data_IF_027357791675
#
_entry.id   IF_027357791675
#
_cell.length_a   1.000
_cell.length_b   1.000
_cell.length_c   1.000
_cell.angle_alpha   90.00
_cell.angle_beta   90.00
_cell.angle_gamma   90.00
#
_symmetry.space_group_name_H-M   'P 1'
#
loop_
_entity.id
_entity.type
_entity.pdbx_description
1 polymer ?
#
# COMPACT_ATOMS: atom_id res chain seq x y z
N UNK A 1 30.32 41.79 -5.22
CA UNK A 1 30.63 40.78 -6.28
C UNK A 1 30.95 39.86 -5.29
N UNK A 2 31.52 40.15 -4.44
CA UNK A 2 31.82 38.56 -2.96
C UNK A 2 30.51 38.28 -2.59
N UNK A 3 29.20 38.50 -2.26
CA UNK A 3 27.90 38.20 -1.82
C UNK A 3 27.57 37.38 -2.58
N UNK A 4 27.86 37.52 -3.81
CA UNK A 4 26.79 36.46 -5.22
C UNK A 4 27.63 34.98 -4.93
N UNK A 5 28.67 35.13 -4.57
CA UNK A 5 29.84 33.86 -4.31
C UNK A 5 29.38 33.02 -3.16
N UNK A 6 29.51 33.87 -2.50
CA UNK A 6 29.13 32.70 -0.76
C UNK A 6 27.28 32.86 -0.72
N UNK A 7 26.42 33.26 -1.56
CA UNK A 7 24.88 32.57 -1.79
C UNK A 7 25.27 31.10 -2.49
N UNK A 8 25.94 30.73 -3.93
CA UNK A 8 26.27 29.88 -4.53
C UNK A 8 26.67 28.71 -4.14
N UNK A 9 27.73 28.87 -2.89
CA UNK A 9 28.33 27.65 -2.00
C UNK A 9 27.09 27.42 -1.18
N UNK A 10 26.50 27.86 -0.58
CA UNK A 10 25.52 27.29 0.22
C UNK A 10 24.77 27.03 0.26
N UNK A 11 23.95 27.00 -1.72
CA UNK A 11 23.09 26.60 -2.00
C UNK A 11 23.66 24.88 -2.59
N UNK A 12 24.47 25.02 -2.80
CA UNK A 12 25.52 24.01 -3.65
C UNK A 12 25.60 23.13 -2.30
N UNK A 13 26.38 23.42 -1.12
CA UNK A 13 26.22 22.83 0.47
C UNK A 13 24.37 21.92 0.96
N UNK A 14 23.45 23.04 0.53
CA UNK A 14 22.26 22.25 1.10
C UNK A 14 21.48 21.29 0.05
N UNK A 15 21.90 21.61 -1.37
CA UNK A 15 21.22 20.42 -2.20
C UNK A 15 22.26 18.98 -2.17
N UNK A 16 23.46 19.22 -1.86
CA UNK A 16 24.65 17.69 -1.50
C UNK A 16 23.85 17.52 -0.09
N UNK A 17 23.33 17.99 1.19
CA UNK A 17 23.34 17.24 2.42
C UNK A 17 21.74 17.11 1.95
N UNK A 18 21.11 17.81 1.29
CA UNK A 18 19.59 16.92 1.15
C UNK A 18 19.77 15.44 0.31
N UNK A 19 20.38 15.37 -0.29
CA UNK A 19 20.86 14.11 -1.51
C UNK A 19 21.38 13.52 -0.81
N UNK A 20 22.43 13.54 0.12
CA UNK A 20 23.08 12.94 1.01
C UNK A 20 21.77 12.09 2.18
N UNK A 21 20.83 12.86 2.43
CA UNK A 21 19.67 12.42 3.55
C UNK A 21 18.78 11.87 2.64
N UNK A 22 18.49 12.13 2.10
CA UNK A 22 17.68 10.91 0.44
C UNK A 22 17.92 9.48 0.45
N UNK A 23 19.46 9.94 0.60
CA UNK A 23 20.11 8.30 -0.11
C UNK A 23 20.14 7.75 1.38
N UNK A 24 20.42 8.10 2.78
CA UNK A 24 20.24 7.47 4.03
C UNK A 24 19.10 6.68 4.36
N UNK A 25 18.08 7.33 3.86
CA UNK A 25 16.52 7.43 4.30
C UNK A 25 16.38 6.05 3.23
N UNK A 26 16.51 6.50 1.62
CA UNK A 26 16.59 5.01 0.83
C UNK A 26 17.36 4.16 1.60
N UNK A 27 18.55 3.49 1.97
CA UNK A 27 19.40 2.47 2.41
C UNK A 27 18.84 1.93 3.79
N UNK A 28 18.24 2.90 4.90
CA UNK A 28 17.26 2.88 6.44
C UNK A 28 16.34 2.22 5.42
N UNK A 29 14.69 2.52 4.75
CA UNK A 29 14.02 1.78 4.33
C UNK A 29 14.21 0.53 3.48
N UNK A 30 15.51 0.08 3.38
CA UNK A 30 15.45 -0.93 2.10
C UNK A 30 15.65 -1.72 3.50
N UNK A 31 16.84 -1.48 4.73
CA UNK A 31 16.99 -2.33 5.80
C UNK A 31 15.67 -2.54 6.53
N UNK A 32 14.59 -1.53 6.57
CA UNK A 32 13.60 -1.98 7.14
C UNK A 32 12.74 -3.04 6.57
N UNK A 33 12.75 -2.96 5.31
CA UNK A 33 11.87 -4.00 4.45
C UNK A 33 12.84 -5.15 4.28
N UNK A 34 14.28 -5.60 4.64
CA UNK A 34 14.88 -6.59 4.59
C UNK A 34 14.45 -7.37 5.85
N UNK A 35 14.45 -6.19 7.40
CA UNK A 35 14.42 -7.19 8.30
C UNK A 35 13.25 -7.64 8.59
N UNK A 36 11.88 -7.38 7.92
CA UNK A 36 10.90 -8.12 8.01
C UNK A 36 10.53 -8.73 7.00
N UNK A 37 11.39 -8.99 5.99
CA UNK A 37 11.24 -9.86 4.83
C UNK A 37 11.69 -10.97 6.00
N UNK A 38 12.61 -11.07 6.24
CA UNK A 38 13.55 -11.87 7.30
C UNK A 38 12.87 -12.77 8.57
N UNK A 39 11.99 -11.61 8.76
CA UNK A 39 10.77 -12.22 10.22
C UNK A 39 9.89 -12.50 9.62
N UNK A 40 9.48 -12.60 8.19
CA UNK A 40 8.07 -12.90 7.74
C UNK A 40 8.98 -14.18 6.13
N UNK A 41 9.43 -15.24 6.59
CA UNK A 41 9.84 -16.16 5.95
C UNK A 41 8.66 -16.79 5.39
N UNK A 42 7.68 -17.18 5.90
CA UNK A 42 6.63 -17.60 5.86
C UNK A 42 5.96 -17.21 4.84
N UNK A 43 6.27 -15.97 4.44
CA UNK A 43 5.13 -15.36 3.29
C UNK A 43 5.35 -15.63 2.08
N UNK A 44 7.00 -16.06 2.10
CA UNK A 44 8.07 -15.88 0.54
C UNK A 44 8.70 -17.04 0.83
N UNK A 45 8.65 -18.12 0.72
CA UNK A 45 9.31 -19.61 0.93
C UNK A 45 9.98 -19.59 -0.34
N UNK A 46 11.37 -19.71 -0.24
CA UNK A 46 12.21 -20.08 -1.35
C UNK A 46 12.57 -19.03 -2.52
N UNK A 47 12.13 -17.93 -1.63
CA UNK A 47 12.74 -16.28 -2.17
C UNK A 47 14.09 -16.09 -1.42
N UNK A 48 14.99 -15.46 -2.26
CA UNK A 48 16.12 -14.74 -1.45
C UNK A 48 16.43 -13.33 -1.73
N UNK A 49 16.07 -12.92 -0.37
CA UNK A 49 16.18 -11.08 -0.03
C UNK A 49 17.13 -10.38 -1.42
N UNK A 50 18.41 -11.08 -1.88
CA UNK A 50 19.14 -10.10 -2.35
C UNK A 50 18.07 -10.38 -3.86
N UNK A 51 17.86 -11.22 -4.32
CA UNK A 51 16.96 -10.98 -5.84
C UNK A 51 15.59 -9.92 -5.44
N UNK A 52 15.25 -9.86 -4.46
CA UNK A 52 14.10 -8.58 -4.02
C UNK A 52 14.51 -7.10 -3.62
N UNK A 53 16.05 -7.16 -3.26
CA UNK A 53 16.92 -6.25 -3.34
C UNK A 53 17.42 -5.40 -4.73
N UNK A 54 17.60 -6.52 -5.38
CA UNK A 54 18.05 -5.95 -6.55
C UNK A 54 17.30 -5.73 -7.49
N UNK A 55 15.65 -6.09 -7.35
CA UNK A 55 14.37 -5.69 -8.41
C UNK A 55 14.50 -3.81 -7.49
N UNK A 56 14.57 -4.25 -6.42
CA UNK A 56 14.32 -2.85 -5.79
C UNK A 56 14.87 -1.51 -6.30
N UNK A 57 16.32 -1.95 -5.89
CA UNK A 57 17.17 -0.66 -6.18
C UNK A 57 17.07 0.24 -7.96
N UNK A 58 16.69 -1.17 -8.98
CA UNK A 58 16.50 -1.08 -10.48
C UNK A 58 14.93 -0.24 -10.35
N UNK A 59 14.52 -0.29 -9.27
CA UNK A 59 12.79 0.46 -9.32
C UNK A 59 12.59 1.71 -7.88
N UNK A 60 13.14 2.66 -8.80
CA UNK A 60 13.09 4.08 -7.37
C UNK A 60 11.65 3.96 -7.18
N UNK A 61 11.17 3.93 -8.21
CA UNK A 61 9.24 4.66 -8.10
C UNK A 61 8.68 3.26 -7.25
N UNK A 62 9.33 2.03 -7.51
CA UNK A 62 8.38 1.40 -6.56
C UNK A 62 9.05 1.11 -5.22
N UNK A 63 9.88 1.75 -5.17
CA UNK A 63 10.90 2.12 -3.44
C UNK A 63 9.93 3.16 -3.00
N UNK A 64 9.41 4.05 -3.79
CA UNK A 64 8.86 5.66 -3.32
C UNK A 64 7.51 4.74 -2.89
N UNK A 65 6.58 3.95 -3.64
CA UNK A 65 5.53 3.39 -3.51
C UNK A 65 5.36 2.90 -2.23
N UNK A 66 6.29 1.73 -1.83
CA UNK A 66 6.41 1.09 -0.52
C UNK A 66 6.87 1.75 0.17
N UNK A 67 7.61 3.14 0.49
CA UNK A 67 7.64 4.23 1.14
C UNK A 67 6.33 4.64 2.08
N UNK A 68 5.30 5.02 0.94
CA UNK A 68 4.21 5.48 0.94
C UNK A 68 3.33 4.66 1.46
N UNK A 69 3.15 3.11 1.14
CA UNK A 69 2.55 2.38 2.03
C UNK A 69 2.64 1.73 3.17
N UNK A 70 4.19 1.95 3.67
CA UNK A 70 4.87 2.00 5.05
C UNK A 70 4.09 3.05 6.24
N UNK A 71 4.22 4.63 5.31
CA UNK A 71 3.54 5.66 6.02
C UNK A 71 2.30 5.66 6.62
N UNK A 72 1.68 4.68 5.59
CA UNK A 72 0.28 5.04 6.06
C UNK A 72 -0.22 3.34 7.06
N UNK A 73 0.72 2.92 7.38
CA UNK A 73 0.78 1.76 8.22
C UNK A 73 0.43 0.33 7.27
N UNK A 74 0.97 -0.12 6.48
CA UNK A 74 0.89 -0.92 5.02
C UNK A 74 1.46 -2.27 5.82
N UNK A 75 2.74 -1.74 6.42
CA UNK A 75 4.13 -2.98 6.34
C UNK A 75 4.09 -3.72 5.12
N UNK A 76 4.84 -3.04 3.66
CA UNK A 76 4.20 -4.01 3.03
C UNK A 76 5.53 -4.86 2.79
N UNK A 77 5.13 -6.18 2.27
CA UNK A 77 6.41 -7.80 2.26
C UNK A 77 6.03 -7.98 0.85
N UNK A 78 6.62 -9.22 0.77
CA UNK A 78 6.51 -9.79 -0.10
C UNK A 78 5.55 -11.40 -0.49
N UNK A 79 4.41 -11.41 -0.98
CA UNK A 79 3.89 -12.58 -0.60
C UNK A 79 3.85 -13.22 -1.98
N UNK A 80 4.60 -13.19 -3.42
CA UNK A 80 4.49 -14.05 -4.16
C UNK A 80 5.77 -13.47 -5.02
N UNK A 81 6.65 -14.48 -6.06
CA UNK A 81 7.16 -14.41 -7.01
C UNK A 81 7.15 -14.40 -7.99
N UNK A 82 6.81 -14.32 -8.92
CA UNK A 82 5.98 -14.93 -10.52
C UNK A 82 7.40 -15.19 -11.36
N UNK A 83 8.20 -16.72 -11.09
CA UNK A 83 8.86 -17.17 -11.97
C UNK A 83 9.20 -16.50 -13.57
N UNK A 84 8.14 -16.46 -13.86
CA UNK A 84 7.78 -16.43 -15.56
C UNK A 84 7.96 -14.72 -15.94
N UNK A 85 7.60 -14.04 -15.39
CA UNK A 85 8.00 -12.47 -15.30
C UNK A 85 9.46 -11.78 -14.75
N UNK A 86 9.79 -13.17 -13.81
CA UNK A 86 10.47 -12.43 -12.64
C UNK A 86 10.32 -11.19 -11.55
N UNK A 87 9.36 -11.60 -11.39
CA UNK A 87 8.35 -10.15 -10.85
C UNK A 87 8.08 -10.59 -8.88
N UNK A 88 8.70 -9.42 -8.46
CA UNK A 88 8.04 -9.65 -6.97
C UNK A 88 6.58 -9.09 -7.15
N UNK A 89 5.38 -9.77 -6.29
CA UNK A 89 4.84 -8.85 -5.45
C UNK A 89 4.05 -8.40 -3.85
N UNK A 90 4.53 -7.35 -3.81
CA UNK A 90 4.45 -6.60 -2.45
C UNK A 90 3.13 -6.48 -2.09
N UNK A 91 2.87 -6.65 -0.67
CA UNK A 91 1.59 -6.33 -0.34
C UNK A 91 1.04 -6.00 1.24
N UNK A 92 -0.02 -5.28 1.60
CA UNK A 92 0.19 -5.23 2.93
C UNK A 92 0.02 -5.88 4.02
N UNK A 93 0.95 -6.19 4.54
CA UNK A 93 1.09 -7.70 5.66
C UNK A 93 0.75 -6.99 6.81
N UNK A 94 0.36 -5.85 7.26
CA UNK A 94 -0.06 -5.58 8.47
C UNK A 94 -1.55 -6.30 8.81
N UNK A 95 -1.47 -6.70 9.98
CA UNK A 95 -2.39 -7.03 10.74
C UNK A 95 -3.94 -7.24 10.33
N UNK A 96 -3.96 -5.56 10.37
CA UNK A 96 -5.24 -5.05 9.96
C UNK A 96 -5.54 -4.37 9.02
N UNK A 97 -6.27 -3.28 8.73
CA UNK A 97 -6.46 -2.50 7.21
C UNK A 97 -5.59 -1.57 7.64
N UNK A 98 -4.49 -1.09 6.64
CA UNK A 98 -3.82 0.29 7.12
C UNK A 98 -4.31 1.11 7.54
N UNK A 99 -3.74 1.43 8.93
CA UNK A 99 -4.83 2.52 9.55
C UNK A 99 -4.94 3.97 9.13
N UNK A 100 -3.84 4.53 8.49
CA UNK A 100 -4.09 5.70 7.63
C UNK A 100 -5.08 5.66 6.27
N UNK A 101 -5.41 4.49 5.98
CA UNK A 101 -6.44 4.46 4.83
C UNK A 101 -7.59 4.22 5.62
N UNK A 102 -8.19 4.20 6.68
CA UNK A 102 -9.74 3.71 7.37
C UNK A 102 -10.43 5.25 6.99
N UNK A 103 -11.45 5.06 7.41
CA UNK A 103 -12.68 5.84 6.89
C UNK A 103 -12.55 6.53 6.29
N UNK A 104 -12.69 5.76 5.03
CA UNK A 104 -12.96 6.22 3.34
C UNK A 104 -13.79 5.45 2.83
N UNK A 105 -15.02 6.31 2.31
CA UNK A 105 -15.94 5.98 1.23
C UNK A 105 -15.04 5.20 -0.15
N UNK A 106 -15.76 4.33 -0.88
CA UNK A 106 -15.19 3.40 -2.05
C UNK A 106 -14.55 4.54 -3.54
N UNK A 107 -15.28 5.13 -3.79
CA UNK A 107 -14.75 6.18 -4.86
C UNK A 107 -15.33 7.70 -5.09
N UNK A 108 -14.53 8.20 -5.79
CA UNK A 108 -14.77 10.06 -5.67
C UNK A 108 -16.25 10.05 -5.87
N UNK A 109 -16.54 9.28 -6.89
CA UNK A 109 -18.00 9.55 -7.44
C UNK A 109 -19.06 8.92 -5.94
N UNK A 110 -19.14 8.49 -5.23
CA UNK A 110 -19.70 8.09 -3.62
C UNK A 110 -19.19 9.44 -2.98
N UNK A 111 -17.97 9.71 -3.04
CA UNK A 111 -17.30 11.00 -2.00
C UNK A 111 -18.49 12.12 -2.52
N UNK A 112 -18.25 12.43 -3.89
CA UNK A 112 -19.54 13.49 -4.03
C UNK A 112 -20.46 13.30 -3.90
N UNK A 113 -21.48 11.92 -3.95
CA UNK A 113 -22.58 12.07 -3.53
C UNK A 113 -23.40 12.77 -2.36
N UNK A 114 -22.14 12.36 -1.17
CA UNK A 114 -22.67 13.08 -0.19
C UNK A 114 -22.45 14.27 0.31
N UNK A 115 -23.71 14.99 0.69
CA UNK A 115 -24.23 16.02 1.25
C UNK A 115 -24.06 16.09 2.83
N UNK A 116 -23.96 15.31 3.57
CA UNK A 116 -23.60 15.48 4.97
C UNK A 116 -22.27 14.15 5.69
N UNK A 117 -22.01 14.63 6.72
CA UNK A 117 -20.89 13.47 7.25
C UNK A 117 -20.02 13.58 6.13
N UNK A 118 -18.92 13.96 4.97
CA UNK A 118 -18.51 13.67 4.22
C UNK A 118 -16.83 13.04 4.34
N UNK A 119 -16.61 11.96 4.08
CA UNK A 119 -15.23 11.43 4.52
C UNK A 119 -13.83 12.60 4.32
N UNK A 120 -12.85 11.80 4.92
CA UNK A 120 -12.09 12.66 4.10
C UNK A 120 -11.36 12.93 2.90
N UNK A 121 -11.74 11.29 2.04
CA UNK A 121 -11.40 11.63 0.75
C UNK A 121 -12.20 9.99 0.42
N UNK A 122 -11.78 8.95 -0.33
CA UNK A 122 -12.05 8.05 -1.19
C UNK A 122 -11.17 7.08 -1.13
N UNK A 123 -11.56 5.34 -1.43
CA UNK A 123 -10.41 4.70 -1.47
C UNK A 123 -9.70 4.48 -3.08
N UNK A 124 -10.46 4.68 -3.80
CA UNK A 124 -9.66 4.34 -4.98
C UNK A 124 -9.14 5.53 -5.73
N UNK A 125 -9.23 6.61 -5.19
CA UNK A 125 -8.21 7.85 -5.03
C UNK A 125 -7.31 7.84 -4.63
N UNK A 126 -7.07 7.31 -3.57
CA UNK A 126 -6.02 7.33 -2.51
C UNK A 126 -4.92 5.59 -3.04
N UNK A 127 -6.10 5.17 -3.33
CA UNK A 127 -4.76 3.99 -3.79
C UNK A 127 -4.01 4.40 -5.52
N UNK A 128 -4.23 5.06 -6.32
CA UNK A 128 -4.07 5.76 -7.50
C UNK A 128 -2.79 6.67 -7.00
N UNK A 129 -3.16 7.39 -6.09
CA UNK A 129 -2.00 8.10 -5.47
C UNK A 129 -1.01 7.78 -5.01
N UNK A 130 -1.26 6.81 -3.90
CA UNK A 130 -0.35 5.78 -3.31
C UNK A 130 0.45 4.77 -4.54
N UNK A 131 0.05 5.26 -5.93
CA UNK A 131 0.42 4.62 -6.91
C UNK A 131 -0.01 2.89 -6.93
N UNK A 132 -0.54 2.04 -6.21
CA UNK A 132 -0.81 0.70 -5.71
C UNK A 132 -2.04 0.39 -6.23
N UNK A 133 -2.29 -0.85 -6.75
CA UNK A 133 -3.56 -1.57 -6.95
C UNK A 133 -4.50 -1.89 -5.92
N UNK A 134 -5.36 -1.15 -5.77
CA UNK A 134 -6.49 -2.03 -4.23
C UNK A 134 -6.79 -3.48 -5.03
N UNK A 135 -6.98 -4.54 -4.09
CA UNK A 135 -6.86 -6.16 -4.59
C UNK A 135 -7.97 -6.32 -4.88
N UNK A 136 -8.36 -7.11 -5.24
CA UNK A 136 -9.27 -7.99 -5.90
C UNK A 136 -9.63 -8.82 -5.14
N UNK A 137 -11.27 -9.58 -5.00
CA UNK A 137 -11.78 -10.50 -4.10
C UNK A 137 -10.55 -11.48 -3.71
N UNK A 138 -9.70 -12.25 -5.29
CA UNK A 138 -9.02 -13.38 -5.28
C UNK A 138 -7.76 -12.95 -4.79
N UNK A 139 -7.36 -11.93 -4.89
CA UNK A 139 -5.87 -11.40 -4.14
C UNK A 139 -5.90 -11.16 -2.63
N UNK A 140 -7.15 -11.04 -2.27
CA UNK A 140 -7.55 -10.64 -0.47
C UNK A 140 -7.73 -12.16 -0.59
N UNK A 141 -8.15 -13.18 -1.09
CA UNK A 141 -8.09 -14.14 -0.54
C UNK A 141 -6.74 -15.15 -0.62
N UNK A 142 -6.13 -14.82 -1.44
CA UNK A 142 -4.70 -15.25 -1.91
C UNK A 142 -3.40 -14.86 -0.28
N UNK A 143 -4.01 -13.44 -0.10
CA UNK A 143 -3.11 -12.33 1.14
C UNK A 143 -3.63 -13.48 2.56
N UNK A 144 -4.96 -14.17 2.86
CA UNK A 144 -5.52 -14.56 4.05
C UNK A 144 -5.42 -16.19 3.88
N UNK A 145 -4.32 -16.71 2.51
CA UNK A 145 -4.03 -17.80 2.46
C UNK A 145 -2.30 -17.57 3.47
N UNK A 146 -1.86 -16.87 3.26
CA UNK A 146 -0.11 -16.35 3.38
C UNK A 146 -0.41 -16.21 5.42
N UNK A 147 -1.34 -15.51 5.78
CA UNK A 147 -1.85 -15.57 7.19
C UNK A 147 -3.22 -14.76 7.43
N UNK A 148 -3.47 -14.39 8.57
CA UNK A 148 -4.28 -13.69 9.44
C UNK A 148 -4.69 -12.66 9.62
N UNK A 149 -5.51 -11.58 8.47
CA UNK A 149 -5.39 -10.40 8.18
C UNK A 149 -7.25 -9.88 8.62
N UNK A 150 -6.48 -8.64 8.73
CA UNK A 150 -8.23 -8.00 8.69
C UNK A 150 -9.14 -9.07 10.28
N UNK A 151 -8.39 -8.92 10.77
CA UNK A 151 -10.16 -9.92 12.20
C UNK A 151 -10.29 -9.09 12.93
N UNK A 152 -9.90 -7.92 12.84
CA UNK A 152 -10.69 -6.57 13.43
C UNK A 152 -11.17 -5.84 12.44
N UNK A 153 -11.13 -5.62 11.41
CA UNK A 153 -11.35 -4.44 10.39
C UNK A 153 -11.98 -5.56 9.31
N UNK A 154 -11.83 -4.13 8.36
CA UNK A 154 -12.33 -4.69 6.80
C UNK A 154 -11.74 -3.68 6.07
N UNK A 155 -11.88 -4.45 4.75
CA UNK A 155 -11.22 -3.71 3.28
C UNK A 155 -12.12 -3.82 2.55
N UNK A 156 -12.22 -2.23 1.86
CA UNK A 156 -12.75 -2.49 0.25
C UNK A 156 -11.96 -2.65 -0.69
N UNK A 157 -12.48 -4.01 -1.27
CA UNK A 157 -11.70 -4.60 -2.48
C UNK A 157 -12.61 -3.97 -4.13
N UNK A 158 -11.66 -4.25 -5.20
CA UNK A 158 -12.26 -3.75 -6.50
C UNK A 158 -12.94 -4.49 -6.71
N UNK A 159 -14.32 -3.78 -6.80
CA UNK A 159 -15.95 -3.69 -6.86
C UNK A 159 -15.84 -4.05 -8.51
N UNK A 160 -17.00 -4.77 -8.66
CA UNK A 160 -17.29 -5.16 -9.93
C UNK A 160 -17.70 -4.33 -10.74
N UNK A 161 -17.76 -3.80 -12.21
CA UNK A 161 -18.50 -2.54 -12.26
C UNK A 161 -20.02 -2.87 -12.73
N UNK A 162 -20.63 -4.02 -12.68
CA UNK A 162 -21.87 -4.51 -12.49
C UNK A 162 -22.40 -4.27 -11.11
N UNK A 163 -21.57 -4.42 -10.15
CA UNK A 163 -22.37 -3.90 -9.00
C UNK A 163 -22.16 -2.45 -8.42
N UNK A 164 -21.02 -1.81 -9.20
CA UNK A 164 -20.82 -0.40 -8.68
C UNK A 164 -21.29 0.32 -9.44
N UNK A 165 -22.19 0.07 -10.83
CA UNK A 165 -22.99 0.91 -11.64
C UNK A 165 -24.61 0.93 -10.73
N UNK A 166 -24.97 -0.14 -9.99
CA UNK A 166 -26.19 0.34 -8.82
C UNK A 166 -25.80 0.40 -7.74
N UNK A 167 -24.73 1.33 -7.81
CA UNK A 167 -24.22 1.91 -6.22
C UNK A 167 -23.62 1.23 -5.00
N UNK A 168 -23.15 -0.14 -5.53
CA UNK A 168 -22.54 -0.84 -4.60
C UNK A 168 -20.97 -0.84 -4.39
N UNK A 169 -20.55 -1.30 -3.56
CA UNK A 169 -19.19 -1.80 -3.38
C UNK A 169 -19.18 -2.80 -2.71
N UNK A 170 -18.28 -3.61 -2.37
CA UNK A 170 -17.96 -4.62 -1.83
C UNK A 170 -16.46 -4.70 -1.03
N UNK A 171 -16.61 -5.22 -0.02
CA UNK A 171 -15.41 -5.45 0.72
C UNK A 171 -15.58 -6.85 2.04
N UNK A 172 -14.29 -7.37 2.24
CA UNK A 172 -13.70 -8.35 3.29
C UNK A 172 -13.63 -8.23 4.08
N UNK A 173 -13.55 -8.75 5.12
CA UNK A 173 -12.92 -9.69 6.76
C UNK A 173 -12.59 -11.00 6.82
N UNK A 174 -11.86 -10.91 7.69
CA UNK A 174 -11.87 -12.50 8.29
C UNK A 174 -12.23 -12.95 9.37
N UNK A 175 -12.90 -13.93 9.71
CA UNK A 175 -13.64 -13.95 10.83
C UNK A 175 -14.34 -15.64 10.96
N UNK A 176 -13.86 -16.13 12.04
CA UNK A 176 -13.72 -17.69 12.23
C UNK A 176 -12.82 -18.60 11.54
N UNK A 177 -11.92 -17.60 11.52
CA UNK A 177 -10.85 -18.18 10.17
C UNK A 177 -11.11 -18.66 8.53
N UNK A 178 -12.47 -17.64 8.39
CA UNK A 178 -13.22 -17.63 7.07
C UNK A 178 -12.72 -16.36 5.98
N UNK A 179 -12.96 -16.15 5.34
CA UNK A 179 -12.95 -14.92 4.61
C UNK A 179 -14.50 -14.66 3.68
N UNK A 180 -15.29 -13.72 4.96
CA UNK A 180 -15.97 -13.14 4.29
C UNK A 180 -15.90 -11.80 3.10
N UNK A 181 -17.45 -12.38 2.54
CA UNK A 181 -17.37 -10.64 1.16
C UNK A 181 -18.73 -10.13 1.21
N UNK A 182 -18.66 -8.95 1.54
CA UNK A 182 -20.17 -8.63 1.73
C UNK A 182 -19.85 -7.17 0.73
N UNK A 183 -21.60 -6.35 0.71
CA UNK A 183 -21.94 -5.51 -0.01
C UNK A 183 -22.36 -4.46 0.97
N UNK A 184 -21.95 -3.05 0.53
CA UNK A 184 -22.65 -1.49 1.14
C UNK A 184 -23.00 -0.72 -0.38
N UNK A 185 -23.60 0.31 0.10
CA UNK A 185 -23.92 1.07 -0.56
C UNK A 185 -21.88 1.53 -0.75
N UNK A 186 -21.19 2.41 -2.00
CA UNK A 186 -20.42 2.99 -2.17
C UNK A 186 -19.58 4.01 -1.98
N UNK A 187 -20.92 4.70 -0.80
CA UNK A 187 -20.59 5.86 -0.28
C UNK A 187 -20.52 5.75 1.41
N UNK A 188 -20.85 4.20 1.92
CA UNK A 188 -20.76 4.08 3.12
C UNK A 188 -18.80 4.09 3.39
N UNK A 189 -18.81 4.20 5.03
CA UNK A 189 -17.67 4.57 5.20
C UNK A 189 -17.35 4.21 6.91
N UNK A 190 -16.36 3.70 7.46
CA UNK A 190 -16.41 3.12 8.96
C UNK A 190 -15.09 3.36 9.80
N UNK A 191 -14.69 3.60 10.53
CA UNK A 191 -13.54 3.54 11.59
C UNK A 191 -12.97 2.45 11.21
N UNK A 192 -13.09 1.52 11.16
CA UNK A 192 -12.64 -0.10 10.84
C UNK A 192 -12.64 -0.70 9.43
N UNK A 193 -13.01 -0.06 8.80
CA UNK A 193 -12.67 0.06 6.82
C UNK A 193 -11.89 0.51 6.43
N UNK A 194 -10.74 0.15 5.54
CA UNK A 194 -10.00 0.88 4.99
C UNK A 194 -9.65 -0.03 3.47
N UNK A 195 -8.85 -0.16 3.33
CA UNK A 195 -8.54 -1.31 1.43
C UNK A 195 -6.78 -1.70 1.92
N UNK A 196 -6.49 -2.39 1.45
CA UNK A 196 -5.28 -3.31 1.00
C UNK A 196 -4.93 -2.95 -0.43
N UNK A 197 -3.81 -2.84 -1.16
CA UNK A 197 -3.35 -2.77 -1.98
C UNK A 197 -1.95 -3.47 -2.36
N UNK A 198 -1.42 -3.45 -3.45
CA UNK A 198 -0.16 -3.99 -3.94
C UNK A 198 0.49 -3.48 -5.22
N UNK A 199 1.65 -3.81 -5.45
CA UNK A 199 2.69 -3.29 -6.66
C UNK A 199 3.11 -4.29 -6.86
N UNK A 200 3.52 -4.53 -8.15
CA UNK A 200 4.61 -5.61 -8.64
C UNK A 200 6.25 -4.76 -8.93
N UNK A 201 7.37 -5.31 -8.37
CA UNK A 201 8.51 -4.42 -8.68
C UNK A 201 9.70 -6.43 -9.70
#
# INVERSE_FOLDING_TARGET
MRDFLLCSSNMQEGRMNQQYQELRDVESFVALLKDRFEKHRHLHEGVEWLAVEARLKENPRVLQVLHNMETTGGEPDVIEHDAVTDTFLFCDCSAESPAGRRNLCYDDAALRARKVNRPAGDAMTMAKELGITMLSEDAYRFLQSKGSFDTKTSSWIKTPDDIRRLGGAVFCDRRYNYVFAYHNGAESYYSSRGFRGSIRV
#
